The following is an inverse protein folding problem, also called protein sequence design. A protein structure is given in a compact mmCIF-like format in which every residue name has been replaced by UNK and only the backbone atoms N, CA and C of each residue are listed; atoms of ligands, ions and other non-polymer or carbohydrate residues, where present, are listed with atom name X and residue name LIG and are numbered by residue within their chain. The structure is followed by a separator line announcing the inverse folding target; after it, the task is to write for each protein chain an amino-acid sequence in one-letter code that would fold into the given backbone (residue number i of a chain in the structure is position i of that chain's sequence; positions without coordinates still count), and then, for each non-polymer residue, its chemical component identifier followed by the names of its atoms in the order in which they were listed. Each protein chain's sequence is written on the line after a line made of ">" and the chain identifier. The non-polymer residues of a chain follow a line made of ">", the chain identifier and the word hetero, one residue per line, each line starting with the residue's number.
data_IF_914655598459
#
_entry.id   IF_914655598459
#
_cell.length_a   1.000
_cell.length_b   1.000
_cell.length_c   1.000
_cell.angle_alpha   90.00
_cell.angle_beta   90.00
_cell.angle_gamma   90.00
#
_symmetry.space_group_name_H-M   'P 1'
#
loop_
_entity.id
_entity.type
_entity.pdbx_description
1 polymer ?
#
# COMPACT_ATOMS: atom_id res chain seq x y z
N UNK A 1 -13.21 -0.59 -2.43
CA UNK A 1 -13.04 -1.45 -1.44
C UNK A 1 -13.57 -1.55 -0.13
N UNK A 2 -13.14 -0.17 0.80
CA UNK A 2 -13.57 0.12 1.69
C UNK A 2 -14.89 0.24 2.13
N UNK A 3 -15.93 -0.21 1.23
CA UNK A 3 -17.31 -0.31 1.74
C UNK A 3 -17.82 -1.71 1.31
N UNK A 4 -16.88 -2.45 0.36
CA UNK A 4 -17.52 -3.53 0.35
C UNK A 4 -17.68 -4.86 1.70
N UNK A 5 -16.20 -4.78 2.31
CA UNK A 5 -16.28 -5.37 3.50
C UNK A 5 -17.68 -5.01 4.91
N UNK A 6 -17.88 -3.77 5.02
CA UNK A 6 -19.39 -3.17 5.69
C UNK A 6 -20.16 -3.99 5.04
N UNK A 7 -20.23 -4.28 3.71
CA UNK A 7 -21.58 -4.85 3.76
C UNK A 7 -21.38 -6.03 4.37
N UNK A 8 -20.78 -7.06 3.79
CA UNK A 8 -20.74 -8.62 4.31
C UNK A 8 -21.01 -8.67 6.04
N UNK A 9 -19.74 -7.71 6.45
CA UNK A 9 -20.26 -7.38 8.49
C UNK A 9 -21.38 -7.15 8.73
N UNK A 10 -22.52 -6.00 7.59
CA UNK A 10 -23.62 -5.48 7.89
C UNK A 10 -24.32 -6.81 7.96
N UNK A 11 -24.07 -7.88 6.75
CA UNK A 11 -25.13 -8.61 5.89
C UNK A 11 -25.10 -9.83 7.55
N UNK A 12 -23.70 -10.06 7.99
CA UNK A 12 -23.73 -11.16 9.13
C UNK A 12 -24.57 -10.29 10.34
N UNK A 13 -24.33 -9.05 10.61
CA UNK A 13 -25.11 -8.55 11.96
C UNK A 13 -26.55 -8.94 11.77
N UNK A 14 -27.49 -8.42 10.21
CA UNK A 14 -28.62 -9.15 9.96
C UNK A 14 -28.89 -10.42 10.47
N UNK A 15 -27.89 -11.37 9.79
CA UNK A 15 -28.36 -12.61 10.28
C UNK A 15 -28.06 -13.30 11.62
N UNK A 16 -27.17 -12.81 12.43
CA UNK A 16 -27.23 -12.61 14.05
C UNK A 16 -28.39 -12.19 14.90
N UNK A 17 -28.89 -11.17 14.72
CA UNK A 17 -29.73 -10.17 14.87
C UNK A 17 -31.47 -10.80 14.90
N UNK A 18 -31.55 -11.53 13.68
CA UNK A 18 -32.07 -12.69 12.88
C UNK A 18 -32.62 -13.84 13.77
N UNK A 19 -31.64 -14.45 14.00
CA UNK A 19 -31.23 -15.78 15.11
C UNK A 19 -31.43 -15.37 16.76
N UNK A 20 -31.73 -13.87 17.36
CA UNK A 20 -31.91 -13.40 18.32
C UNK A 20 -33.61 -13.24 18.21
N UNK A 21 -34.08 -12.86 17.05
CA UNK A 21 -35.62 -12.45 16.94
C UNK A 21 -36.27 -14.29 17.24
N UNK A 22 -35.48 -14.65 16.63
CA UNK A 22 -36.06 -16.26 16.49
C UNK A 22 -36.22 -17.13 17.71
N UNK A 23 -35.15 -16.58 18.65
CA UNK A 23 -35.33 -16.66 20.50
C UNK A 23 -36.35 -16.25 21.50
N UNK A 24 -36.77 -14.98 20.50
CA UNK A 24 -37.42 -14.45 21.48
C UNK A 24 -38.56 -14.99 21.14
N UNK A 25 -39.17 -15.76 19.98
CA UNK A 25 -40.30 -16.29 19.95
C UNK A 25 -41.08 -15.80 18.72
N UNK A 26 -40.18 -14.47 17.93
CA UNK A 26 -40.83 -14.03 16.46
C UNK A 26 -39.99 -15.01 15.49
N UNK A 27 -39.93 -16.66 15.35
CA UNK A 27 -39.50 -17.01 14.60
C UNK A 27 -39.88 -16.47 12.67
N UNK A 28 -41.52 -16.19 12.61
CA UNK A 28 -41.64 -15.95 11.03
C UNK A 28 -40.89 -14.57 10.81
N UNK A 29 -40.73 -13.90 11.66
CA UNK A 29 -40.10 -12.80 11.02
C UNK A 29 -38.56 -12.71 10.75
N UNK A 30 -38.15 -13.39 11.61
CA UNK A 30 -36.50 -14.12 11.56
C UNK A 30 -36.62 -15.06 10.32
N UNK A 31 -37.13 -15.79 10.11
CA UNK A 31 -37.05 -16.74 8.58
C UNK A 31 -37.62 -15.50 7.41
N UNK A 32 -38.36 -14.83 7.81
CA UNK A 32 -38.58 -13.38 6.48
C UNK A 32 -37.53 -12.97 6.22
N UNK A 33 -36.61 -12.49 7.32
CA UNK A 33 -35.53 -11.49 7.19
C UNK A 33 -34.08 -12.46 6.79
N UNK A 34 -33.83 -13.26 7.16
CA UNK A 34 -33.33 -14.31 6.31
C UNK A 34 -33.16 -14.78 4.76
N UNK A 35 -34.70 -15.14 4.80
CA UNK A 35 -34.62 -15.64 2.90
C UNK A 35 -35.03 -13.84 2.70
N UNK A 36 -34.78 -13.27 2.67
CA UNK A 36 -34.76 -11.89 2.15
C UNK A 36 -33.59 -11.18 2.07
N UNK A 37 -32.51 -11.52 3.31
CA UNK A 37 -30.95 -11.32 2.94
C UNK A 37 -30.56 -12.53 1.48
N UNK A 38 -30.84 -13.70 1.78
CA UNK A 38 -30.11 -14.95 0.96
C UNK A 38 -30.49 -14.26 -0.35
N UNK A 39 -32.40 -13.61 -0.74
CA UNK A 39 -32.69 -13.51 -2.31
C UNK A 39 -31.69 -12.38 -2.45
N UNK A 40 -31.78 -11.13 -1.74
CA UNK A 40 -30.89 -10.03 -2.24
C UNK A 40 -29.65 -10.39 -2.85
N UNK A 41 -29.17 -11.47 -1.82
CA UNK A 41 -27.27 -11.63 -1.99
C UNK A 41 -27.70 -12.50 -3.24
N UNK A 42 -28.47 -13.29 -3.82
CA UNK A 42 -28.40 -14.29 -5.03
C UNK A 42 -28.92 -13.40 -6.09
N UNK A 43 -29.93 -12.38 -6.09
CA UNK A 43 -30.06 -11.17 -6.54
C UNK A 43 -28.96 -10.50 -7.52
N UNK A 44 -28.19 -9.71 -5.99
CA UNK A 44 -27.05 -9.16 -6.08
C UNK A 44 -25.80 -9.73 -7.09
N UNK A 45 -25.29 -11.27 -6.80
CA UNK A 45 -24.91 -12.12 -7.33
C UNK A 45 -24.80 -12.40 -9.04
N UNK A 46 -26.36 -12.64 -9.04
CA UNK A 46 -26.75 -13.02 -10.73
C UNK A 46 -26.53 -11.68 -11.60
N UNK A 47 -27.04 -10.84 -10.81
CA UNK A 47 -26.81 -9.37 -11.52
C UNK A 47 -24.94 -8.83 -12.01
N UNK A 48 -24.30 -8.86 -10.87
CA UNK A 48 -23.28 -8.67 -10.90
C UNK A 48 -22.36 -9.79 -11.85
N UNK A 49 -22.67 -11.17 -12.39
CA UNK A 49 -21.99 -11.74 -13.05
C UNK A 49 -22.45 -11.68 -14.52
N UNK A 50 -24.22 -11.14 -14.77
CA UNK A 50 -24.66 -10.87 -15.77
C UNK A 50 -24.37 -10.05 -16.54
N UNK A 51 -24.10 -8.56 -15.71
CA UNK A 51 -23.69 -7.28 -16.18
C UNK A 51 -22.32 -7.31 -16.52
N UNK A 52 -21.33 -8.30 -15.47
CA UNK A 52 -19.75 -7.84 -15.36
C UNK A 52 -18.81 -8.89 -15.62
N UNK A 53 -19.71 -10.00 -16.42
CA UNK A 53 -18.99 -11.17 -16.77
C UNK A 53 -17.39 -11.24 -17.69
N UNK A 54 -17.36 -10.28 -18.30
CA UNK A 54 -15.94 -9.94 -18.88
C UNK A 54 -14.56 -9.68 -17.26
N UNK A 55 -15.59 -8.67 -16.60
CA UNK A 55 -14.40 -8.45 -15.74
C UNK A 55 -14.54 -9.59 -14.45
N UNK A 56 -15.38 -10.28 -13.98
CA UNK A 56 -15.56 -11.57 -13.24
C UNK A 56 -14.57 -13.07 -13.73
N UNK A 57 -15.30 -13.01 -14.73
CA UNK A 57 -13.98 -14.00 -15.84
C UNK A 57 -12.64 -13.99 -15.35
N UNK A 58 -12.28 -12.33 -16.08
CA UNK A 58 -10.57 -12.47 -15.31
C UNK A 58 -10.38 -12.24 -14.02
N UNK A 59 -10.95 -11.27 -13.33
CA UNK A 59 -10.34 -12.09 -11.75
C UNK A 59 -10.43 -13.15 -11.37
N UNK A 60 -11.13 -14.13 -11.57
CA UNK A 60 -11.32 -16.22 -11.04
C UNK A 60 -10.37 -16.64 -12.31
N UNK A 61 -9.81 -16.10 -13.08
CA UNK A 61 -9.17 -16.53 -13.97
C UNK A 61 -7.38 -16.23 -13.19
N UNK A 62 -7.62 -14.91 -12.76
CA UNK A 62 -6.05 -14.17 -12.18
C UNK A 62 -5.69 -15.02 -10.92
N UNK A 63 -4.41 -15.12 -10.86
CA UNK A 63 -3.98 -15.44 -9.63
C UNK A 63 -3.41 -15.01 -9.30
N UNK A 64 -4.35 -14.55 -8.18
CA UNK A 64 -3.88 -12.75 -6.89
C UNK A 64 -2.44 -13.54 -6.42
N UNK A 65 -2.42 -15.14 -5.79
CA UNK A 65 -1.51 -15.10 -5.07
C UNK A 65 -0.26 -14.98 -4.91
N UNK A 66 0.15 -15.27 -6.26
CA UNK A 66 1.23 -15.54 -7.62
C UNK A 66 1.08 -13.59 -7.39
N UNK A 67 0.98 -12.82 -7.87
CA UNK A 67 1.27 -11.43 -8.19
C UNK A 67 1.56 -10.88 -6.62
N UNK A 68 0.86 -11.11 -5.76
CA UNK A 68 1.02 -10.63 -4.13
C UNK A 68 1.77 -11.44 -3.70
N UNK A 69 2.63 -12.38 -3.79
CA UNK A 69 3.67 -13.10 -3.21
C UNK A 69 4.44 -12.69 -2.37
N UNK A 70 5.08 -11.49 -2.68
CA UNK A 70 6.34 -10.93 -2.53
C UNK A 70 5.85 -9.91 -1.16
N UNK A 71 4.24 -9.54 -0.91
CA UNK A 71 3.78 -8.83 0.13
C UNK A 71 3.61 -9.44 1.21
N UNK A 72 3.79 -10.84 0.74
CA UNK A 72 3.03 -12.30 1.59
C UNK A 72 4.23 -12.34 3.14
N UNK A 73 5.00 -11.39 3.39
CA UNK A 73 5.76 -11.47 4.08
C UNK A 73 5.39 -12.40 6.21
N UNK A 74 4.30 -13.00 6.04
CA UNK A 74 4.23 -13.65 7.02
C UNK A 74 2.64 -13.93 7.42
N UNK A 75 1.99 -14.86 8.47
CA UNK A 75 1.04 -15.41 8.60
C UNK A 75 -0.12 -14.50 9.86
N UNK A 76 -0.77 -14.79 9.97
CA UNK A 76 -2.15 -13.95 10.85
C UNK A 76 -1.17 -13.08 12.12
N UNK A 77 -0.08 -13.95 12.70
CA UNK A 77 0.88 -13.45 13.70
C UNK A 77 1.47 -11.94 13.67
N UNK A 78 2.36 -12.76 12.20
CA UNK A 78 2.62 -11.23 11.56
C UNK A 78 1.85 -9.95 11.47
N UNK A 79 0.68 -10.18 10.62
CA UNK A 79 -0.57 -9.36 10.63
C UNK A 79 -0.81 -8.80 11.52
N UNK A 80 -1.12 -9.35 13.03
CA UNK A 80 -1.10 -9.01 14.42
C UNK A 80 -0.45 -8.31 14.62
N UNK A 81 0.81 -8.56 14.85
CA UNK A 81 2.19 -7.49 15.13
C UNK A 81 1.94 -6.37 14.15
N UNK A 82 1.82 -6.67 13.09
CA UNK A 82 1.55 -4.69 12.38
C UNK A 82 0.44 -4.19 12.69
N UNK A 83 -0.57 -4.85 12.73
CA UNK A 83 -2.13 -3.95 13.55
C UNK A 83 -1.79 -3.68 14.88
N UNK A 84 -0.82 -4.24 15.54
CA UNK A 84 -0.45 -3.79 17.04
C UNK A 84 0.71 -2.50 16.82
N UNK A 85 1.12 -2.66 15.96
CA UNK A 85 2.44 -1.56 15.76
C UNK A 85 1.91 -0.56 15.06
N UNK A 86 1.12 -0.47 14.51
CA UNK A 86 0.32 0.61 13.19
C UNK A 86 -0.46 1.01 13.78
N UNK A 87 -1.24 0.85 15.01
CA UNK A 87 -2.10 1.36 16.23
C UNK A 87 -1.68 2.06 17.44
N UNK A 88 -0.26 1.72 17.62
CA UNK A 88 0.38 1.96 18.67
C UNK A 88 -0.46 0.82 19.98
N UNK A 89 1.11 0.38 20.44
CA UNK A 89 0.61 -0.65 21.47
C UNK A 89 -0.03 -0.19 22.47
N UNK A 90 0.21 0.75 23.30
CA UNK A 90 -0.70 1.34 24.01
C UNK A 90 -2.37 1.34 24.02
N UNK A 91 -2.54 1.67 22.58
CA UNK A 91 -4.10 2.41 22.09
C UNK A 91 -4.83 0.49 21.37
N UNK A 92 -3.79 0.03 21.11
CA UNK A 92 -4.13 -1.34 20.51
C UNK A 92 -4.55 -2.25 22.05
N UNK A 93 -4.02 -2.48 23.01
CA UNK A 93 -4.16 -2.64 24.50
C UNK A 93 -5.86 -2.03 24.63
N UNK A 94 -5.95 -1.01 24.42
CA UNK A 94 -7.47 -0.16 24.51
C UNK A 94 -8.16 -0.34 23.56
N UNK A 95 -7.88 -1.27 22.95
CA UNK A 95 -9.35 -1.93 21.68
C UNK A 95 -9.56 -2.83 22.21
N UNK A 96 -8.62 -4.00 22.36
CA UNK A 96 -8.74 -5.16 22.94
C UNK A 96 -9.42 -4.97 24.78
N UNK A 97 -9.27 -3.98 25.43
CA UNK A 97 -10.25 -4.04 26.23
C UNK A 97 -11.58 -3.53 26.39
N UNK A 98 -11.55 -2.70 24.77
CA UNK A 98 -12.97 -1.66 24.68
C UNK A 98 -13.52 -3.28 24.23
N UNK A 99 -12.98 -4.29 23.46
CA UNK A 99 -13.80 -5.39 22.69
C UNK A 99 -13.51 -6.21 24.02
N UNK A 100 -12.89 -6.46 25.32
CA UNK A 100 -13.45 -7.28 26.16
C UNK A 100 -14.72 -6.99 27.25
N UNK A 101 -14.81 -5.05 27.28
CA UNK A 101 -15.44 -4.49 27.96
C UNK A 101 -17.38 -4.64 27.11
N UNK A 102 -17.50 -4.70 25.93
CA UNK A 102 -18.49 -5.00 25.28
C UNK A 102 -19.05 -6.27 25.72
N UNK A 103 -18.41 -7.40 25.67
CA UNK A 103 -18.61 -8.92 26.13
C UNK A 103 -18.82 -8.56 27.89
N UNK A 104 -18.64 -8.00 28.24
CA UNK A 104 -18.55 -8.37 29.34
C UNK A 104 -20.08 -7.44 30.05
N UNK A 105 -20.14 -6.18 29.16
CA UNK A 105 -21.82 -5.59 28.79
C UNK A 105 -22.47 -6.03 28.40
N UNK A 106 -22.59 -7.19 27.53
CA UNK A 106 -23.72 -7.61 26.68
C UNK A 106 -23.96 -6.76 25.35
N UNK A 107 -23.01 -5.79 25.22
CA UNK A 107 -23.14 -5.43 24.14
C UNK A 107 -23.10 -5.80 22.35
N UNK A 108 -23.27 -6.93 22.15
CA UNK A 108 -23.25 -7.87 21.53
C UNK A 108 -22.99 -6.96 20.14
N UNK A 109 -23.68 -6.29 19.60
CA UNK A 109 -23.75 -6.07 17.94
C UNK A 109 -23.08 -5.06 17.44
N UNK A 110 -21.98 -4.40 18.52
CA UNK A 110 -21.20 -3.35 18.36
C UNK A 110 -19.63 -4.39 17.75
N UNK A 111 -19.22 -5.22 19.13
CA UNK A 111 -18.40 -5.96 18.93
C UNK A 111 -18.56 -7.22 17.83
N UNK A 112 -19.20 -7.89 17.25
CA UNK A 112 -19.73 -8.78 16.64
C UNK A 112 -19.31 -7.68 15.18
N UNK A 113 -20.09 -6.64 14.80
CA UNK A 113 -19.73 -5.88 13.98
C UNK A 113 -18.27 -5.64 13.49
N UNK A 114 -17.55 -4.95 14.63
CA UNK A 114 -16.50 -4.86 14.77
C UNK A 114 -15.15 -5.71 13.82
N UNK A 115 -15.44 -7.24 14.73
CA UNK A 115 -15.13 -8.64 14.59
C UNK A 115 -15.19 -9.14 13.66
N UNK A 116 -16.64 -9.18 12.95
CA UNK A 116 -16.58 -10.02 11.74
C UNK A 116 -15.95 -8.39 10.58
N UNK A 117 -15.87 -7.15 10.59
CA UNK A 117 -14.65 -6.76 9.77
C UNK A 117 -13.31 -7.07 9.92
N UNK A 118 -12.58 -7.25 11.46
CA UNK A 118 -11.49 -7.70 11.28
C UNK A 118 -11.12 -8.95 10.53
N UNK A 119 -11.52 -10.02 11.06
CA UNK A 119 -11.50 -11.35 11.00
C UNK A 119 -12.04 -11.40 9.10
N UNK A 120 -13.05 -10.63 8.77
CA UNK A 120 -12.55 -10.68 7.04
C UNK A 120 -11.97 -10.54 6.53
N UNK A 121 -11.22 -9.45 6.87
CA UNK A 121 -10.20 -8.56 6.48
C UNK A 121 -8.87 -8.86 6.62
N UNK A 122 -8.92 -9.88 8.04
CA UNK A 122 -7.78 -10.50 8.34
C UNK A 122 -7.54 -11.17 7.17
N UNK A 123 -8.68 -12.77 7.04
CA UNK A 123 -8.46 -13.92 6.24
C UNK A 123 -8.29 -13.31 4.71
N UNK A 124 -8.74 -12.24 4.53
CA UNK A 124 -8.65 -11.66 2.91
C UNK A 124 -6.81 -11.61 2.64
N UNK A 125 -6.79 -10.45 3.59
CA UNK A 125 -5.38 -10.07 3.50
C UNK A 125 -4.30 -11.17 3.70
N UNK A 126 -4.19 -11.83 4.60
CA UNK A 126 -3.46 -13.05 4.96
C UNK A 126 -3.05 -14.18 4.26
N UNK A 127 -4.36 -14.40 3.21
CA UNK A 127 -4.31 -15.55 1.98
C UNK A 127 -3.03 -15.10 1.27
N UNK A 128 -3.60 -13.89 0.96
CA UNK A 128 -3.09 -13.07 -0.23
C UNK A 128 -1.66 -12.62 -0.45
N UNK A 129 -1.66 -11.12 0.47
CA UNK A 129 -0.66 -10.56 1.10
C UNK A 129 -0.48 -9.86 2.94
N UNK A 130 -0.04 -9.53 3.28
CA UNK A 130 -0.09 -8.91 4.38
C UNK A 130 -0.55 -7.68 4.07
N UNK A 131 -1.58 -6.73 5.32
CA UNK A 131 -1.64 -5.07 4.83
C UNK A 131 -0.93 -4.46 5.04
N UNK A 132 -0.63 -3.32 3.80
CA UNK A 132 0.14 -2.22 3.77
C UNK A 132 -0.57 -1.49 4.75
N UNK A 133 -0.11 -0.22 5.15
CA UNK A 133 -0.44 0.63 5.49
C UNK A 133 -1.66 1.48 5.40
N UNK A 134 -1.87 1.64 3.46
CA UNK A 134 -3.28 2.01 3.38
C UNK A 134 -4.43 1.21 3.57
N UNK A 135 -3.73 -0.02 3.70
CA UNK A 135 -5.68 -1.06 4.16
C UNK A 135 -6.14 -0.92 5.44
N UNK A 136 -4.57 -0.03 6.67
CA UNK A 136 -5.24 -0.15 8.37
C UNK A 136 -6.14 0.80 7.85
N UNK A 137 -6.87 1.97 7.01
CA UNK A 137 -8.31 2.59 6.93
C UNK A 137 -9.58 1.64 7.10
N UNK A 138 -9.30 0.06 6.06
CA UNK A 138 -10.30 -0.72 6.21
C UNK A 138 -11.03 -1.04 7.99
N UNK A 139 -9.82 -1.14 8.87
CA UNK A 139 -9.86 -1.31 10.20
C UNK A 139 -10.12 -0.69 11.23
N UNK A 140 -10.03 1.18 10.38
CA UNK A 140 -10.18 2.06 11.36
C UNK A 140 -10.72 2.53 12.17
N UNK A 141 -12.66 2.09 11.63
CA UNK A 141 -13.54 2.11 12.32
C UNK A 141 -13.99 1.29 13.50
N UNK A 142 -13.42 0.44 13.47
CA UNK A 142 -13.73 -0.76 14.32
C UNK A 142 -12.71 -0.34 15.26
N UNK A 143 -11.52 -0.10 15.30
CA UNK A 143 -10.68 0.50 16.09
C UNK A 143 -11.00 1.50 16.59
N UNK A 144 -11.68 2.42 15.80
CA UNK A 144 -11.97 3.51 16.65
C UNK A 144 -12.98 3.33 17.47
N UNK A 145 -13.78 2.64 17.31
CA UNK A 145 -15.04 2.04 18.45
C UNK A 145 -15.00 1.48 19.49
N UNK A 146 -14.16 0.49 18.78
CA UNK A 146 -13.15 -0.48 20.41
C UNK A 146 -12.51 0.38 21.36
N UNK A 147 -11.47 1.42 20.43
CA UNK A 147 -10.95 2.37 21.53
C UNK A 147 -12.03 3.12 22.45
N UNK A 148 -12.67 3.65 21.59
CA UNK A 148 -13.89 5.01 22.51
C UNK A 148 -14.64 4.05 23.71
N UNK A 149 -15.10 2.29 23.59
CA UNK A 149 -15.54 1.85 24.32
C UNK A 149 -14.64 1.53 25.70
N UNK A 150 -13.59 1.60 25.11
CA UNK A 150 -11.74 0.90 25.84
C UNK A 150 -11.59 2.04 26.84
N UNK A 151 -11.32 3.42 26.49
CA UNK A 151 -10.93 4.47 27.06
C UNK A 151 -12.48 4.79 27.98
N UNK A 152 -13.45 4.83 27.65
CA UNK A 152 -14.76 5.17 28.45
C UNK A 152 -14.36 4.15 29.38
N UNK A 153 -14.86 2.82 29.41
CA UNK A 153 -14.66 2.35 30.66
C UNK A 153 -13.52 2.28 31.85
N UNK A 154 -11.83 2.47 31.31
CA UNK A 154 -10.96 2.75 31.32
C UNK A 154 -11.16 3.94 32.38
N UNK A 155 -11.95 5.17 32.03
CA UNK A 155 -12.83 6.05 32.95
C UNK A 155 -13.57 5.80 34.28
N UNK A 156 -14.72 5.15 33.97
CA UNK A 156 -15.25 4.60 34.90
C UNK A 156 -15.00 3.80 36.04
N UNK A 157 -13.82 2.93 35.57
CA UNK A 157 -13.12 2.33 36.56
C UNK A 157 -12.05 2.80 37.32
N UNK A 158 -11.31 4.22 37.16
CA UNK A 158 -10.69 4.89 37.68
C UNK A 158 -11.80 5.88 38.40
N UNK A 159 -12.97 6.29 38.61
CA UNK A 159 -13.57 6.47 39.41
C UNK A 159 -14.05 5.74 40.15
N UNK A 160 -14.80 4.75 40.10
CA UNK A 160 -15.23 3.19 40.94
C UNK A 160 -14.07 2.76 41.87
N UNK A 161 -12.89 3.00 41.41
CA UNK A 161 -12.00 2.63 42.49
C UNK A 161 -11.52 3.63 42.97
N UNK A 162 -11.74 4.85 43.46
CA UNK A 162 -11.45 6.00 43.35
C UNK A 162 -9.42 6.39 43.86
N UNK A 163 -9.03 6.30 42.46
CA UNK A 163 -7.76 6.39 42.51
C UNK A 163 -6.96 8.00 42.39
N UNK A 164 -6.24 8.12 42.67
CA UNK A 164 -5.92 9.34 42.97
C UNK A 164 -5.58 10.34 41.96
N UNK A 165 -6.34 11.33 42.09
CA UNK A 165 -6.48 12.53 40.54
C UNK A 165 -5.17 12.93 39.62
N UNK A 166 -4.22 12.24 40.52
CA UNK A 166 -2.67 12.48 40.17
C UNK A 166 -2.31 10.86 39.34
N UNK A 167 -3.04 9.85 39.47
CA UNK A 167 -3.48 9.02 38.58
C UNK A 167 -4.06 9.02 37.76
N UNK A 168 -5.06 9.80 37.51
CA UNK A 168 -5.96 10.52 36.79
C UNK A 168 -5.51 11.36 35.58
N UNK A 169 -4.70 12.02 36.33
CA UNK A 169 -4.04 13.07 35.31
C UNK A 169 -2.85 12.34 34.39
N UNK A 170 -2.02 11.31 35.03
CA UNK A 170 -0.86 10.61 34.63
C UNK A 170 -1.67 9.82 33.25
N UNK A 171 -2.76 9.56 33.58
CA UNK A 171 -3.09 8.43 32.74
C UNK A 171 -3.80 9.01 31.66
N UNK A 172 -4.44 10.51 31.38
CA UNK A 172 -4.52 11.07 30.12
C UNK A 172 -3.30 11.54 29.91
N UNK A 173 -2.76 11.96 30.52
CA UNK A 173 -0.90 12.58 30.08
C UNK A 173 -0.49 11.60 29.00
N UNK A 174 -0.29 10.21 29.24
CA UNK A 174 -0.46 9.03 28.68
C UNK A 174 -0.80 8.83 27.22
N UNK A 175 -2.05 9.05 27.58
CA UNK A 175 -3.32 9.09 26.70
C UNK A 175 -3.06 10.11 25.59
N UNK A 176 -3.03 11.24 25.82
CA UNK A 176 -3.09 12.16 25.08
C UNK A 176 -1.65 12.13 24.26
N UNK A 177 -0.31 12.00 24.95
CA UNK A 177 1.09 11.24 24.31
C UNK A 177 0.69 10.14 23.76
N UNK A 178 -0.16 9.18 23.46
CA UNK A 178 -0.17 7.96 22.66
C UNK A 178 -1.12 8.61 21.77
N UNK A 179 -1.94 9.41 21.49
CA UNK A 179 -2.89 9.89 20.69
C UNK A 179 -1.74 10.84 19.86
N UNK A 180 -1.09 11.87 20.46
CA UNK A 180 0.08 13.04 20.04
C UNK A 180 1.10 12.35 19.15
N UNK A 181 1.27 11.08 19.76
CA UNK A 181 2.40 10.12 18.76
C UNK A 181 1.68 8.73 17.63
N UNK A 182 0.51 9.65 17.34
CA UNK A 182 -0.23 8.72 16.40
C UNK A 182 0.77 9.16 15.27
N UNK A 183 0.69 8.40 13.79
CA UNK A 183 1.39 8.97 12.53
C UNK A 183 0.32 9.57 11.71
N UNK A 184 -0.82 9.64 12.49
CA UNK A 184 -1.84 10.79 11.51
C UNK A 184 -1.52 12.06 11.89
N UNK A 185 -1.03 12.44 14.14
CA UNK A 185 -1.13 13.31 14.39
C UNK A 185 0.73 14.33 13.87
N UNK A 186 1.58 13.36 13.68
CA UNK A 186 2.78 13.21 13.48
C UNK A 186 2.46 14.02 12.19
N UNK A 187 2.10 14.04 11.26
CA UNK A 187 1.67 14.33 9.73
C UNK A 187 1.70 16.14 9.48
N UNK A 188 0.98 16.55 10.47
CA UNK A 188 0.46 17.57 10.95
C UNK A 188 1.19 18.62 12.01
N UNK A 189 2.43 18.23 12.37
CA UNK A 189 3.59 19.04 13.13
C UNK A 189 4.48 19.54 12.46
N UNK A 190 4.87 20.83 12.76
CA UNK A 190 6.37 20.77 11.86
C UNK A 190 7.67 20.42 12.78
N UNK A 191 8.41 20.10 11.87
CA UNK A 191 9.61 19.12 11.91
C UNK A 191 10.32 19.21 12.82
N UNK A 192 10.63 20.50 14.24
CA UNK A 192 11.49 20.45 14.77
C UNK A 192 10.78 20.30 16.30
N UNK A 193 8.95 19.99 16.18
CA UNK A 193 8.34 19.52 17.45
C UNK A 193 8.40 17.76 16.87
N UNK A 194 8.42 17.47 15.54
CA UNK A 194 8.49 16.05 15.62
C UNK A 194 10.09 15.63 16.35
N UNK A 195 10.79 16.13 16.08
CA UNK A 195 12.31 15.55 16.66
C UNK A 195 12.45 15.86 17.86
N UNK A 196 11.68 17.03 18.83
CA UNK A 196 12.25 17.09 20.41
C UNK A 196 10.98 16.20 20.92
N UNK A 197 9.59 15.57 20.68
CA UNK A 197 8.82 14.94 21.07
C UNK A 197 8.88 13.44 20.93
N UNK A 198 10.08 13.01 19.03
CA UNK A 198 10.06 12.02 19.52
C UNK A 198 11.47 11.58 19.29
N UNK A 199 12.19 10.65 20.61
CA UNK A 199 13.29 10.18 20.07
C UNK A 199 13.39 8.92 20.16
N UNK A 200 13.91 8.46 19.20
CA UNK A 200 13.95 7.38 18.41
C UNK A 200 13.71 6.40 19.34
N UNK A 201 13.66 5.91 20.62
CA UNK A 201 13.62 4.98 21.57
C UNK A 201 12.38 5.28 21.91
N UNK A 202 10.99 5.93 21.66
CA UNK A 202 9.89 5.93 21.98
C UNK A 202 8.94 5.65 20.85
N UNK A 203 9.89 5.99 19.25
CA UNK A 203 9.13 5.71 18.17
C UNK A 203 9.11 4.29 18.45
N UNK A 204 10.15 3.31 18.42
CA UNK A 204 10.00 1.51 18.40
C UNK A 204 9.12 1.21 19.20
N UNK A 205 8.41 1.95 20.39
CA UNK A 205 7.27 1.16 21.42
C UNK A 205 6.30 1.73 20.95
N UNK A 206 6.10 3.11 20.48
CA UNK A 206 4.62 4.00 19.70
C UNK A 206 4.10 3.69 18.53
N UNK A 207 5.33 3.32 17.33
CA UNK A 207 5.15 2.25 16.68
C UNK A 207 5.13 3.14 15.00
N UNK A 208 6.02 3.86 14.66
CA UNK A 208 5.68 4.81 13.33
C UNK A 208 7.25 4.09 12.09
N UNK A 209 6.44 2.48 11.86
CA UNK A 209 7.74 1.65 10.88
C UNK A 209 7.29 2.42 9.33
N UNK A 210 6.24 3.29 9.07
CA UNK A 210 5.87 4.11 8.16
C UNK A 210 5.68 5.15 8.50
N UNK A 211 6.38 6.00 9.38
CA UNK A 211 6.29 7.16 9.69
C UNK A 211 6.56 8.04 7.87
N UNK A 212 5.72 9.04 7.26
CA UNK A 212 5.93 9.78 5.96
C UNK A 212 7.31 10.40 6.45
N UNK A 213 8.15 9.39 5.39
CA UNK A 213 9.67 10.22 4.96
C UNK A 213 9.73 11.69 5.23
N UNK A 214 10.12 11.95 6.22
CA UNK A 214 10.59 13.29 6.26
C UNK A 214 11.45 13.43 4.89
N UNK A 215 11.61 13.89 3.81
CA UNK A 215 12.26 13.97 2.74
C UNK A 215 13.17 15.39 2.62
N UNK A 216 14.49 15.19 3.46
CA UNK A 216 15.74 16.42 3.04
C UNK A 216 15.93 16.35 1.84
N UNK A 217 15.73 15.77 0.85
CA UNK A 217 15.81 16.00 -0.42
C UNK A 217 15.20 16.00 -1.47
N UNK A 218 13.82 17.09 -0.84
CA UNK A 218 12.98 17.33 -1.87
C UNK A 218 13.45 18.29 -2.67
N UNK A 219 14.18 19.05 -2.22
CA UNK A 219 14.74 20.03 -3.06
C UNK A 219 15.43 19.71 -4.49
N UNK A 220 16.48 18.74 -4.06
CA UNK A 220 16.83 18.09 -5.10
C UNK A 220 15.88 17.10 -5.75
N UNK A 221 15.02 16.40 -5.58
CA UNK A 221 13.91 15.66 -6.45
C UNK A 221 13.77 16.71 -7.71
N UNK A 222 13.18 17.93 -6.69
CA UNK A 222 12.75 18.96 -7.75
C UNK A 222 13.33 19.87 -8.62
N UNK A 223 14.54 20.05 -8.31
CA UNK A 223 15.68 20.51 -9.25
C UNK A 223 15.76 19.20 -10.57
N UNK A 224 15.62 18.12 -10.05
CA UNK A 224 15.79 16.70 -11.38
C UNK A 224 14.38 17.24 -12.21
N UNK A 225 13.26 17.22 -11.59
CA UNK A 225 12.07 17.41 -12.05
C UNK A 225 12.09 18.80 -13.04
N UNK A 226 12.30 19.91 -12.30
CA UNK A 226 12.24 21.11 -13.07
C UNK A 226 13.43 21.15 -14.65
N UNK A 227 14.62 20.04 -14.25
CA UNK A 227 15.72 20.03 -14.98
C UNK A 227 14.84 19.05 -16.52
N UNK A 228 14.33 18.18 -15.93
CA UNK A 228 13.31 16.94 -17.24
C UNK A 228 12.25 17.69 -17.60
N UNK A 229 11.64 18.81 -16.83
CA UNK A 229 10.71 19.65 -17.44
C UNK A 229 11.16 20.90 -18.50
N UNK A 230 12.05 21.44 -18.42
CA UNK A 230 12.73 21.87 -19.05
C UNK A 230 13.44 21.92 -20.52
N UNK A 231 13.74 20.20 -20.71
CA UNK A 231 14.40 19.23 -21.43
C UNK A 231 13.80 18.60 -22.30
N UNK A 232 12.48 18.30 -21.84
CA UNK A 232 11.43 17.38 -22.41
C UNK A 232 10.55 17.92 -23.36
N UNK A 233 10.63 18.09 -24.82
CA UNK A 233 9.67 18.64 -25.80
C UNK A 233 8.34 18.07 -25.23
N UNK A 234 7.43 18.24 -26.49
CA UNK A 234 6.29 17.85 -26.60
C UNK A 234 6.39 16.53 -27.75
N UNK A 235 5.70 15.62 -26.60
CA UNK A 235 5.93 14.26 -27.12
C UNK A 235 7.08 13.52 -26.55
N UNK A 236 8.48 14.22 -26.02
CA UNK A 236 9.18 13.31 -25.44
C UNK A 236 8.82 13.36 -23.87
N UNK A 237 9.50 11.30 -23.86
CA UNK A 237 9.28 11.16 -22.24
C UNK A 237 10.94 11.13 -21.59
N UNK A 238 10.65 10.41 -20.60
CA UNK A 238 11.96 10.19 -19.37
C UNK A 238 11.03 8.87 -19.09
N UNK A 239 12.33 7.61 -19.03
CA UNK A 239 11.75 6.90 -18.55
C UNK A 239 12.80 6.74 -17.15
N UNK A 240 12.49 6.56 -15.88
CA UNK A 240 13.19 6.30 -14.30
C UNK A 240 13.40 4.68 -13.93
N UNK A 241 14.53 4.26 -14.29
CA UNK A 241 14.99 2.74 -14.17
C UNK A 241 14.89 2.35 -11.96
N UNK A 242 15.03 3.38 -11.38
CA UNK A 242 14.65 2.95 -10.12
C UNK A 242 13.13 3.10 -9.76
N UNK A 243 12.58 1.95 -9.00
CA UNK A 243 11.55 1.94 -8.96
C UNK A 243 11.29 1.34 -6.68
N UNK A 244 11.46 2.25 -6.21
CA UNK A 244 11.98 1.71 -4.88
C UNK A 244 10.90 2.87 -3.98
N UNK A 245 10.98 2.97 -2.55
CA UNK A 245 10.13 3.36 -1.94
C UNK A 245 10.80 4.68 -1.62
N UNK A 246 11.98 4.27 -1.71
CA UNK A 246 13.05 5.78 -1.72
C UNK A 246 13.00 7.22 -2.63
N UNK A 247 13.02 6.35 -4.10
CA UNK A 247 12.55 6.82 -5.29
C UNK A 247 12.25 6.29 -6.50
N UNK A 248 11.26 6.84 -6.85
CA UNK A 248 9.78 6.11 -8.11
C UNK A 248 9.92 7.45 -8.57
N UNK A 249 9.18 7.09 -9.70
CA UNK A 249 8.54 8.18 -11.54
C UNK A 249 7.18 8.63 -10.03
N UNK A 250 6.64 8.12 -9.24
CA UNK A 250 5.65 9.01 -8.37
C UNK A 250 6.57 10.29 -7.48
N UNK A 251 7.56 9.92 -7.24
CA UNK A 251 8.16 11.05 -6.38
C UNK A 251 8.37 12.25 -7.17
N UNK A 252 8.89 12.11 -8.66
CA UNK A 252 9.21 13.26 -9.68
C UNK A 252 7.84 13.83 -10.31
N UNK A 253 7.27 13.15 -10.58
CA UNK A 253 5.61 13.73 -10.59
C UNK A 253 5.17 14.51 -9.31
N UNK A 254 5.19 13.95 -8.60
CA UNK A 254 4.13 14.56 -7.29
C UNK A 254 5.21 16.03 -6.36
N UNK A 255 5.98 15.57 -6.91
CA UNK A 255 7.24 16.79 -6.16
C UNK A 255 6.48 18.48 -5.99
N UNK A 256 6.27 18.47 -7.39
CA UNK A 256 6.27 20.26 -7.34
C UNK A 256 4.27 20.27 -7.35
N UNK A 257 3.67 19.80 -6.17
CA UNK A 257 2.02 20.23 -5.66
C UNK A 257 1.85 21.43 -6.30
N UNK A 258 0.97 21.92 -6.31
CA UNK A 258 -0.06 21.39 -7.42
C UNK A 258 0.25 21.17 -8.88
N UNK A 259 1.07 21.22 -9.24
CA UNK A 259 1.75 21.54 -10.91
C UNK A 259 1.98 19.89 -10.88
N UNK A 260 1.92 19.18 -11.89
CA UNK A 260 2.40 18.04 -12.20
C UNK A 260 2.86 17.73 -13.52
N UNK A 261 4.07 18.50 -13.72
CA UNK A 261 5.09 18.99 -15.19
C UNK A 261 5.00 17.72 -15.48
N UNK A 262 4.97 16.84 -15.08
CA UNK A 262 5.87 15.64 -15.30
C UNK A 262 4.87 14.38 -15.81
N UNK A 263 3.52 14.62 -15.99
CA UNK A 263 2.55 13.98 -16.04
C UNK A 263 1.81 13.56 -17.71
N UNK A 264 2.31 12.09 -17.91
CA UNK A 264 2.21 11.72 -19.12
C UNK A 264 3.44 12.06 -19.45
N UNK A 265 4.67 12.45 -18.95
CA UNK A 265 6.24 12.41 -19.62
C UNK A 265 6.85 11.47 -18.84
N UNK A 266 6.66 11.03 -18.14
CA UNK A 266 7.23 10.02 -16.95
C UNK A 266 6.56 9.08 -16.68
N UNK A 267 6.43 8.09 -17.31
CA UNK A 267 5.57 6.57 -16.98
C UNK A 267 5.80 6.02 -16.04
N UNK A 268 5.04 5.11 -14.78
CA UNK A 268 5.70 4.39 -14.05
C UNK A 268 6.60 3.04 -14.69
N UNK A 269 7.76 3.03 -13.45
CA UNK A 269 8.67 1.88 -14.17
C UNK A 269 7.77 0.41 -14.04
N UNK A 270 8.54 -0.44 -14.30
CA UNK A 270 8.52 -1.91 -13.74
C UNK A 270 9.17 -2.09 -12.43
N UNK A 271 8.44 -2.04 -11.30
CA UNK A 271 8.92 -1.98 -9.95
C UNK A 271 8.71 -3.58 -9.20
N UNK A 272 7.95 -4.50 -10.15
CA UNK A 272 7.77 -5.34 -8.72
C UNK A 272 7.58 -6.76 -9.53
N UNK A 273 8.61 -7.84 -9.19
CA UNK A 273 8.29 -9.28 -10.05
C UNK A 273 6.65 -9.54 -9.74
N UNK A 274 6.68 -10.07 -11.13
CA UNK A 274 4.99 -10.75 -11.51
C UNK A 274 4.10 -9.42 -11.88
N UNK A 275 4.26 -8.05 -12.05
CA UNK A 275 3.24 -7.40 -12.26
C UNK A 275 3.43 -7.54 -14.38
N UNK A 276 4.64 -8.55 -14.44
CA UNK A 276 4.66 -8.96 -15.96
C UNK A 276 4.31 -8.04 -16.86
N UNK A 277 4.96 -6.97 -16.75
CA UNK A 277 5.05 -5.40 -17.56
C UNK A 277 6.60 -5.53 -18.11
N UNK A 278 6.78 -5.88 -19.57
CA UNK A 278 7.91 -5.28 -20.47
C UNK A 278 7.64 -3.69 -20.46
N UNK A 279 8.94 -2.95 -20.18
CA UNK A 279 8.76 -1.59 -20.09
C UNK A 279 8.86 -1.23 -21.28
N UNK A 280 8.48 -1.14 -22.31
CA UNK A 280 8.15 -0.56 -24.06
C UNK A 280 8.77 1.28 -23.68
N UNK A 281 8.15 1.56 -22.56
CA UNK A 281 8.60 3.08 -22.67
C UNK A 281 10.03 3.40 -22.00
N UNK A 282 11.14 2.59 -21.81
CA UNK A 282 12.58 2.62 -21.83
C UNK A 282 12.48 2.95 -23.26
N UNK A 283 12.42 2.13 -23.68
CA UNK A 283 12.90 2.31 -25.51
C UNK A 283 12.51 3.29 -26.43
N UNK A 284 11.31 3.98 -25.53
CA UNK A 284 11.15 5.50 -26.93
C UNK A 284 11.57 6.66 -25.72
N UNK A 285 11.94 6.30 -24.73
CA UNK A 285 12.55 7.38 -23.86
C UNK A 285 13.43 8.20 -24.48
N UNK A 286 13.54 9.67 -24.26
CA UNK A 286 14.66 10.07 -24.60
C UNK A 286 15.73 10.47 -23.72
N UNK A 287 15.15 10.61 -22.55
CA UNK A 287 15.82 10.74 -21.28
C UNK A 287 15.90 9.49 -20.41
N UNK A 288 16.68 8.79 -19.60
CA UNK A 288 16.79 7.74 -18.94
C UNK A 288 17.42 8.10 -17.44
N UNK A 289 17.02 7.41 -16.35
CA UNK A 289 16.98 7.81 -15.31
C UNK A 289 17.34 7.29 -14.20
N UNK A 290 18.94 6.86 -13.88
CA UNK A 290 19.84 5.64 -12.87
C UNK A 290 19.61 6.75 -11.84
N UNK A 291 20.02 5.73 -10.48
CA UNK A 291 20.41 6.05 -8.94
C UNK A 291 21.77 5.11 -8.91
N UNK A 292 22.91 5.70 -8.16
CA UNK A 292 24.02 5.02 -7.66
C UNK A 292 24.26 5.32 -6.22
N UNK A 293 23.87 4.89 -5.08
CA UNK A 293 23.45 3.00 -5.38
C UNK A 293 22.74 3.20 -6.07
N UNK A 294 21.92 2.28 -6.43
CA UNK A 294 20.91 1.43 -7.05
C UNK A 294 20.16 1.60 -6.02
N UNK A 295 18.77 2.38 -5.16
CA UNK A 295 17.95 1.86 -4.57
C UNK A 295 16.70 0.57 -4.62
N UNK A 296 16.60 -0.11 -3.86
CA UNK A 296 15.88 -1.28 -3.62
C UNK A 296 15.78 -2.01 -2.43
N UNK A 297 13.83 -2.34 -2.32
CA UNK A 297 13.81 -2.96 -1.17
C UNK A 297 13.49 -4.48 -1.08
N UNK A 298 14.00 -4.82 -2.00
CA UNK A 298 14.24 -6.15 -2.36
C UNK A 298 15.44 -6.74 -2.38
N UNK A 299 15.05 -8.24 -2.33
CA UNK A 299 17.28 -8.96 -2.16
C UNK A 299 17.88 -8.66 -3.82
N UNK A 300 18.89 -8.10 -3.93
CA UNK A 300 19.87 -7.82 -5.36
C UNK A 300 19.66 -9.23 -6.64
N UNK A 301 19.76 -10.50 -5.95
CA UNK A 301 19.97 -11.63 -6.60
C UNK A 301 18.30 -12.07 -7.00
N UNK A 302 17.23 -11.64 -6.58
CA UNK A 302 16.16 -11.96 -7.09
C UNK A 302 15.24 -10.89 -7.61
N UNK A 303 16.10 -9.28 -7.77
CA UNK A 303 15.14 -8.33 -8.08
C UNK A 303 15.46 -8.13 -9.45
N UNK A 304 14.87 -7.99 -10.69
CA UNK A 304 14.33 -7.40 -11.38
C UNK A 304 15.00 -6.39 -11.74
N UNK A 305 14.61 -4.90 -10.99
CA UNK A 305 15.74 -4.04 -11.58
C UNK A 305 16.77 -3.67 -11.46
N UNK A 306 17.70 -4.53 -10.10
CA UNK A 306 18.83 -4.66 -10.17
C UNK A 306 19.67 -5.53 -11.80
N UNK A 307 19.08 -6.16 -11.98
CA UNK A 307 19.58 -6.57 -13.36
C UNK A 307 19.27 -5.84 -15.04
N UNK A 308 18.24 -5.43 -14.51
CA UNK A 308 17.75 -4.16 -15.33
C UNK A 308 18.78 -3.49 -15.99
N UNK A 309 18.97 -2.33 -14.32
CA UNK A 309 19.89 -1.64 -14.15
C UNK A 309 21.28 -2.12 -14.84
N UNK A 310 21.81 -3.50 -14.38
CA UNK A 310 22.71 -3.77 -14.71
C UNK A 310 23.42 -4.08 -16.21
N UNK A 311 22.02 -4.37 -16.91
CA UNK A 311 22.40 -4.35 -18.04
C UNK A 311 22.18 -3.21 -19.15
N UNK A 312 21.21 -1.95 -18.78
CA UNK A 312 21.67 -0.73 -19.13
C UNK A 312 22.95 -0.44 -18.73
N UNK A 313 24.03 -0.19 -18.08
CA UNK A 313 24.84 0.01 -17.12
C UNK A 313 26.60 -0.63 -18.29
N UNK A 314 25.54 -1.87 -18.83
CA UNK A 314 26.45 -2.34 -19.72
C UNK A 314 26.64 -2.00 -21.10
N UNK A 315 25.08 -1.37 -21.48
CA UNK A 315 24.89 -0.48 -23.03
C UNK A 315 25.11 -0.02 -23.35
N UNK A 316 24.67 1.37 -22.11
CA UNK A 316 24.43 3.21 -21.89
C UNK A 316 25.62 3.75 -22.38
N UNK A 317 27.13 3.58 -22.75
CA UNK A 317 27.46 3.92 -23.43
C UNK A 317 27.67 3.95 -24.65
N UNK A 318 26.92 2.78 -25.02
CA UNK A 318 27.00 2.66 -26.84
C UNK A 318 25.35 3.20 -27.32
N UNK A 319 24.47 3.47 -26.03
CA UNK A 319 23.06 4.00 -26.79
C UNK A 319 22.67 5.17 -26.10
N UNK A 320 23.58 5.99 -25.08
CA UNK A 320 23.05 7.14 -24.33
C UNK A 320 24.51 7.90 -23.46
N UNK A 321 23.99 9.19 -23.74
CA UNK A 321 25.28 9.99 -23.42
C UNK A 321 24.86 10.21 -21.71
N UNK A 322 25.38 10.67 -21.29
CA UNK A 322 24.87 11.90 -20.06
C UNK A 322 24.98 13.14 -20.35
N UNK A 323 23.48 13.37 -19.42
CA UNK A 323 23.19 14.50 -19.94
C UNK A 323 23.01 15.61 -18.99
N UNK A 324 22.85 14.98 -17.42
CA UNK A 324 23.28 15.95 -16.49
C UNK A 324 23.17 15.04 -15.33
N UNK A 325 24.15 15.43 -13.99
CA UNK A 325 23.78 14.28 -12.77
C UNK A 325 23.68 15.31 -11.44
N UNK A 326 23.18 14.78 -10.93
CA UNK A 326 22.08 15.00 -9.39
C UNK A 326 23.12 14.13 -7.87
N UNK A 327 23.55 15.60 -7.29
CA UNK A 327 23.70 14.57 -5.85
C UNK A 327 22.64 15.00 -5.28
N UNK A 328 21.97 13.82 -4.66
CA UNK A 328 20.73 13.74 -3.70
C UNK A 328 20.56 13.77 -2.02
N UNK A 329 22.05 14.64 -1.76
CA UNK A 329 22.83 14.92 -0.41
C UNK A 329 22.43 13.67 0.43
N UNK A 330 21.95 12.35 0.37
CA UNK A 330 21.61 11.46 0.91
C UNK A 330 22.80 10.12 0.88
N UNK A 331 23.65 9.98 -0.06
CA UNK A 331 24.57 9.26 -0.68
C UNK A 331 24.15 8.53 -1.89
N UNK A 332 22.85 9.42 -2.65
CA UNK A 332 22.76 8.69 -3.98
C UNK A 332 23.40 9.82 -4.81
N UNK A 333 23.36 9.27 -5.99
CA UNK A 333 23.34 10.31 -7.04
C UNK A 333 22.64 9.89 -8.03
N UNK A 334 22.05 10.94 -8.81
CA UNK A 334 21.17 10.59 -9.96
C UNK A 334 22.06 10.77 -11.15
N UNK A 335 21.58 9.87 -12.67
CA UNK A 335 22.18 10.39 -13.68
C UNK A 335 21.11 10.55 -14.46
N UNK A 336 21.40 11.13 -15.46
CA UNK A 336 19.88 11.19 -16.24
C UNK A 336 21.21 11.13 -17.66
N UNK A 337 20.54 10.05 -19.10
CA UNK A 337 21.34 9.61 -19.82
C UNK A 337 20.58 10.21 -21.14
N UNK A 338 20.95 10.98 -21.88
CA UNK A 338 20.15 11.16 -22.55
C UNK A 338 20.40 9.94 -24.38
N UNK A 339 19.40 9.46 -24.85
CA UNK A 339 19.69 8.33 -26.20
C UNK A 339 19.90 9.21 -27.18
N UNK A 340 20.90 8.55 -27.63
CA UNK A 340 21.66 8.97 -29.30
C UNK A 340 21.16 8.09 -30.58
N UNK A 341 20.78 7.29 -30.07
CA UNK A 341 20.65 6.19 -31.26
C UNK A 341 19.13 5.42 -31.01
N UNK A 342 18.14 5.12 -32.27
CA UNK A 342 17.36 4.25 -31.92
C UNK A 342 17.19 3.01 -31.56
N UNK A 343 16.42 2.78 -30.43
CA UNK A 343 16.47 1.46 -30.52
C UNK A 343 16.43 0.23 -31.27
N UNK A 344 17.53 -0.77 -31.59
CA UNK A 344 17.60 -1.70 -31.96
C UNK A 344 17.22 -3.12 -31.55
N UNK A 345 16.86 -3.81 -32.79
CA UNK A 345 15.74 -5.58 -31.95
C UNK A 345 16.92 -6.08 -31.35
N UNK A 346 18.22 -6.00 -31.23
CA UNK A 346 19.33 -6.91 -30.94
C UNK A 346 19.12 -6.12 -29.37
N UNK A 347 19.39 -4.72 -28.85
CA UNK A 347 18.55 -4.07 -27.73
C UNK A 347 17.61 -4.51 -27.15
N UNK A 348 16.44 -4.89 -27.85
CA UNK A 348 15.55 -4.98 -27.44
C UNK A 348 15.25 -6.64 -26.73
N UNK A 349 15.79 -7.59 -27.65
CA UNK A 349 15.95 -8.64 -27.07
C UNK A 349 16.82 -9.54 -26.05
N UNK A 350 18.25 -8.88 -26.33
CA UNK A 350 18.98 -8.03 -25.23
C UNK A 350 18.14 -7.98 -24.05
N UNK A 351 17.50 -7.13 -23.70
CA UNK A 351 16.49 -6.98 -22.12
C UNK A 351 15.63 -7.69 -22.24
N UNK A 352 14.97 -8.51 -23.26
CA UNK A 352 13.78 -9.08 -23.03
C UNK A 352 14.11 -10.64 -22.48
N UNK A 353 15.64 -10.79 -23.10
CA UNK A 353 16.20 -11.54 -21.94
C UNK A 353 16.12 -11.78 -20.48
N UNK A 354 16.43 -10.72 -19.98
CA UNK A 354 16.48 -10.34 -18.67
C UNK A 354 15.35 -10.85 -17.88
N UNK A 355 14.24 -10.77 -18.49
CA UNK A 355 12.88 -10.44 -18.40
C UNK A 355 12.49 -11.79 -17.82
N UNK A 356 13.19 -13.00 -19.07
CA UNK A 356 12.67 -14.17 -19.50
C UNK A 356 13.07 -15.22 -18.33
N UNK A 357 14.41 -14.49 -18.14
CA UNK A 357 14.92 -15.48 -16.87
C UNK A 357 14.72 -15.45 -15.53
N UNK A 358 13.99 -13.89 -15.13
CA UNK A 358 13.05 -13.93 -14.13
C UNK A 358 11.89 -14.42 -13.93
N UNK A 359 10.96 -14.62 -15.15
CA UNK A 359 9.64 -15.32 -15.25
C UNK A 359 9.26 -16.39 -16.03
N UNK A 360 10.71 -17.53 -15.52
CA UNK A 360 10.76 -18.64 -16.39
C UNK A 360 10.04 -19.66 -16.48
N UNK A 361 8.78 -19.42 -15.22
CA UNK A 361 7.43 -19.88 -15.03
C UNK A 361 6.41 -19.40 -16.72
N UNK A 362 6.66 -18.39 -17.32
CA UNK A 362 5.84 -17.63 -17.93
C UNK A 362 6.37 -17.49 -19.30
N UNK A 363 7.07 -19.02 -20.12
CA UNK A 363 7.70 -18.03 -20.68
C UNK A 363 6.57 -17.77 -22.46
N UNK A 364 7.33 -16.93 -22.92
CA UNK A 364 6.35 -16.06 -23.88
C UNK A 364 5.60 -15.33 -23.82
N UNK A 365 5.84 -14.75 -22.50
CA UNK A 365 4.76 -14.06 -21.97
C UNK A 365 4.92 -12.55 -22.73
N UNK A 366 6.06 -12.18 -22.82
CA UNK A 366 6.78 -10.72 -23.28
C UNK A 366 7.05 -10.76 -24.27
N UNK A 367 6.99 -11.73 -24.80
CA UNK A 367 7.21 -11.72 -26.74
C UNK A 367 6.25 -11.72 -27.52
N UNK A 368 5.10 -11.82 -27.39
CA UNK A 368 4.02 -11.65 -27.96
C UNK A 368 3.96 -9.76 -28.14
N UNK A 369 3.88 -9.33 -26.71
CA UNK A 369 4.03 -7.58 -26.42
C UNK A 369 5.63 -7.16 -27.08
N UNK A 370 6.60 -7.52 -27.48
CA UNK A 370 7.83 -7.58 -27.69
C UNK A 370 8.13 -7.42 -29.46
N UNK A 371 7.22 -8.06 -29.76
CA UNK A 371 7.14 -8.68 -31.12
C UNK A 371 6.14 -7.35 -31.96
N UNK A 372 5.15 -7.29 -31.61
CA UNK A 372 4.08 -5.69 -31.87
C UNK A 372 4.85 -4.81 -31.74
N UNK A 373 5.45 -4.65 -30.97
CA UNK A 373 6.37 -3.36 -30.25
C UNK A 373 7.25 -3.13 -31.50
N UNK A 374 8.18 -4.15 -31.76
CA UNK A 374 8.97 -4.52 -32.89
C UNK A 374 8.32 -4.32 -34.61
N UNK A 375 7.36 -4.88 -34.27
CA UNK A 375 6.63 -4.52 -36.07
C UNK A 375 5.98 -3.64 -35.78
N UNK A 376 5.65 -2.84 -34.82
CA UNK A 376 5.10 -1.18 -34.84
C UNK A 376 6.17 -0.17 -35.64
N UNK A 377 7.67 -0.58 -34.91
CA UNK A 377 8.73 0.70 -34.76
C UNK A 377 9.18 -0.01 -36.20
N UNK A 378 9.29 -1.16 -37.34
CA UNK A 378 9.86 -1.36 -38.18
C UNK A 378 10.92 -2.23 -37.92
N UNK A 379 11.41 -2.44 -36.59
CA UNK A 379 12.42 -3.21 -36.16
C UNK A 379 12.09 -5.04 -36.21
#
# INVERSE_FOLDING_TARGET
>A
PLFRSYYFSYALLLFVSSGKLAKAGDKALALRRVRNLVLFGLCAMVAMVALLWPMVSKILAFDYSDRYSYYNVGGLVTELYYHAMRTGLLNFVLILFGFWLCFRRKLFALPALALSELALSMVLFTRVQNSGSHQMLLYLPAYVILFLVGAAGLAESIDKFKVPKLCYWALTLVFAVSVRCSPLTVMALPELVIHTIHPASLTEYMHFDELTYDRKDLSQIQAVTQWLTAHLGEGDTAYMIPDDMLYNPGHLRNCMLPEHPLDGKLPDSFSVPGTHTFPMGFFEAKYVITADPFPSTLAPDTELGHRFNAQFIQLRDETHTLAATFDMGNGYTFSIWERVEAPTREEVETYLHVFDAENAQYPEMFSQVTEGWLAAHGL
#
